data_IF_052432855990
#
_entry.id   IF_052432855990
#
_cell.length_a   1.000
_cell.length_b   1.000
_cell.length_c   1.000
_cell.angle_alpha   90.00
_cell.angle_beta   90.00
_cell.angle_gamma   90.00
#
_symmetry.space_group_name_H-M   'P 1'
#
loop_
_entity.id
_entity.type
_entity.pdbx_description
1 polymer ?
#
# COMPACT_ATOMS: atom_id res chain seq x y z
N UNK A 1 -13.57 -51.26 25.08
CA UNK A 1 -12.34 -51.18 23.30
C UNK A 1 -13.13 -49.45 22.78
N UNK A 2 -14.30 -48.64 23.64
CA UNK A 2 -14.41 -47.52 22.91
C UNK A 2 -13.36 -46.37 22.87
N UNK A 3 -12.85 -46.66 23.89
CA UNK A 3 -11.74 -45.85 24.75
C UNK A 3 -10.44 -45.32 23.71
N UNK A 4 -10.24 -46.37 23.27
CA UNK A 4 -8.71 -46.29 22.68
C UNK A 4 -9.04 -45.83 21.02
N UNK A 5 -9.95 -45.37 20.63
CA UNK A 5 -10.24 -44.89 19.15
C UNK A 5 -10.12 -43.45 18.87
N UNK A 6 -10.37 -42.67 20.12
CA UNK A 6 -10.94 -41.77 20.27
C UNK A 6 -9.53 -40.57 20.61
N UNK A 7 -8.27 -41.47 21.09
CA UNK A 7 -7.18 -40.18 21.04
C UNK A 7 -6.27 -41.00 19.79
N UNK A 8 -6.63 -41.46 18.94
CA UNK A 8 -5.78 -41.86 17.40
C UNK A 8 -6.38 -40.43 16.71
N UNK A 9 -7.42 -40.31 16.92
CA UNK A 9 -8.51 -39.19 15.61
C UNK A 9 -8.06 -37.56 16.27
N UNK A 10 -7.71 -37.93 17.67
CA UNK A 10 -7.32 -36.37 18.12
C UNK A 10 -5.71 -35.76 17.68
N UNK A 11 -4.89 -37.50 17.84
CA UNK A 11 -3.46 -36.72 17.65
C UNK A 11 -3.40 -36.73 16.25
N UNK A 12 -4.29 -37.20 15.59
CA UNK A 12 -4.26 -37.02 13.70
C UNK A 12 -4.32 -35.75 13.91
N UNK A 13 -5.45 -34.99 14.00
CA UNK A 13 -5.93 -33.82 14.07
C UNK A 13 -5.07 -32.46 14.56
N UNK A 14 -3.93 -32.79 15.29
CA UNK A 14 -2.97 -31.93 15.86
C UNK A 14 -2.04 -31.85 14.93
N UNK A 15 -1.65 -32.92 14.26
CA UNK A 15 -0.49 -32.94 13.17
C UNK A 15 -0.77 -31.92 12.06
N UNK A 16 -1.82 -32.01 11.78
CA UNK A 16 -2.12 -31.91 9.94
C UNK A 16 -2.99 -30.26 10.48
N UNK A 17 -2.83 -29.37 11.71
CA UNK A 17 -3.54 -27.85 11.61
C UNK A 17 -1.99 -27.16 11.27
N UNK A 18 -2.69 -26.27 10.84
CA UNK A 18 -0.79 -25.14 11.16
C UNK A 18 -0.88 -24.62 12.16
N UNK A 19 0.56 -24.55 12.54
CA UNK A 19 1.03 -23.37 13.82
C UNK A 19 -0.22 -23.08 14.06
N UNK A 20 -0.72 -22.36 15.49
CA UNK A 20 -1.86 -21.33 15.28
C UNK A 20 -3.15 -21.58 16.28
N UNK A 21 -3.78 -22.65 15.70
CA UNK A 21 -5.10 -23.30 16.02
C UNK A 21 -5.07 -23.65 17.34
N UNK A 22 -6.18 -22.88 18.01
CA UNK A 22 -6.33 -23.75 19.60
C UNK A 22 -7.48 -24.50 19.21
N UNK A 23 -7.79 -25.99 19.71
CA UNK A 23 -8.72 -26.83 19.64
C UNK A 23 -9.64 -27.11 20.96
N UNK A 24 -10.57 -26.71 21.54
CA UNK A 24 -11.28 -27.21 22.39
C UNK A 24 -12.37 -28.14 22.61
N UNK A 25 -12.33 -29.08 22.83
CA UNK A 25 -13.06 -30.65 22.78
C UNK A 25 -14.38 -29.97 24.15
N UNK A 26 -15.43 -30.28 23.71
CA UNK A 26 -16.67 -30.21 24.97
C UNK A 26 -16.95 -31.52 25.04
N UNK A 27 -17.70 -31.96 26.11
CA UNK A 27 -17.31 -33.83 26.77
C UNK A 27 -18.76 -33.88 25.48
N UNK A 28 -19.66 -33.17 25.21
CA UNK A 28 -21.04 -33.91 24.59
C UNK A 28 -20.50 -34.98 23.17
N UNK A 29 -19.70 -34.67 22.95
CA UNK A 29 -19.08 -35.31 21.46
C UNK A 29 -19.67 -35.10 20.10
N UNK A 30 -20.02 -33.63 20.35
CA UNK A 30 -19.83 -32.61 18.75
C UNK A 30 -18.95 -32.02 19.09
N UNK A 31 -17.76 -31.90 17.57
CA UNK A 31 -16.71 -31.60 17.77
C UNK A 31 -17.41 -29.95 16.39
N UNK A 32 -17.76 -28.83 17.06
CA UNK A 32 -17.25 -27.27 16.61
C UNK A 32 -15.45 -27.29 16.39
N UNK A 33 -15.69 -27.26 15.19
CA UNK A 33 -14.49 -26.36 14.72
C UNK A 33 -14.78 -25.20 14.43
N UNK A 34 -14.78 -24.15 15.16
CA UNK A 34 -14.91 -22.76 15.15
C UNK A 34 -13.30 -22.88 14.81
N UNK A 35 -13.48 -22.39 13.32
CA UNK A 35 -12.89 -21.61 12.83
C UNK A 35 -12.80 -20.16 13.00
N UNK A 36 -12.47 -19.58 14.25
CA UNK A 36 -12.27 -18.19 13.85
C UNK A 36 -11.73 -17.77 12.78
N UNK A 37 -12.22 -17.06 12.24
CA UNK A 37 -12.06 -16.38 11.22
C UNK A 37 -10.52 -16.17 11.89
N UNK A 38 -9.43 -15.93 11.63
CA UNK A 38 -7.83 -15.02 11.13
C UNK A 38 -8.90 -14.18 10.44
N UNK A 39 -9.96 -13.29 10.74
CA UNK A 39 -9.84 -12.32 10.18
C UNK A 39 -7.93 -12.40 9.56
N UNK A 40 -8.20 -12.20 8.57
CA UNK A 40 -6.94 -11.79 7.36
C UNK A 40 -7.27 -9.85 8.42
N UNK A 41 -6.70 -9.46 8.84
CA UNK A 41 -6.72 -7.95 9.78
C UNK A 41 -7.37 -6.99 8.48
N UNK A 42 -8.67 -7.27 8.54
CA UNK A 42 -9.93 -6.68 7.63
C UNK A 42 -9.01 -5.62 7.17
N UNK A 43 -8.53 -4.99 5.84
CA UNK A 43 -8.63 -3.80 5.56
C UNK A 43 -8.42 -2.84 6.51
N UNK A 44 -7.64 -2.61 7.42
CA UNK A 44 -8.09 -1.59 8.65
C UNK A 44 -8.90 -0.57 8.93
N UNK A 45 -10.51 -0.63 8.68
CA UNK A 45 -11.22 0.80 8.63
C UNK A 45 -10.34 1.31 9.87
N UNK A 46 -9.55 2.27 9.73
CA UNK A 46 -8.44 2.82 10.13
C UNK A 46 -9.75 3.80 10.54
N UNK A 47 -10.14 3.98 11.82
CA UNK A 47 -10.56 5.51 12.26
C UNK A 47 -9.94 6.33 11.97
N UNK A 48 -10.58 7.06 10.65
CA UNK A 48 -9.71 8.78 9.94
C UNK A 48 -9.54 9.38 10.68
N UNK A 49 -9.10 8.67 12.59
CA UNK A 49 -8.71 9.85 13.56
C UNK A 49 -6.66 9.57 13.47
N UNK A 50 -6.20 8.88 12.72
CA UNK A 50 -4.75 8.62 12.62
C UNK A 50 -4.87 9.73 11.07
N UNK A 51 -4.03 10.61 11.28
CA UNK A 51 -3.78 11.67 10.28
C UNK A 51 -3.05 10.67 9.56
N UNK A 52 -3.89 10.61 8.09
CA UNK A 52 -3.51 9.89 7.00
C UNK A 52 -3.18 10.89 6.47
N UNK A 53 -2.10 11.34 5.16
CA UNK A 53 -1.64 12.10 4.93
C UNK A 53 -2.41 12.68 3.52
N UNK A 54 -2.51 14.07 3.34
CA UNK A 54 -3.09 14.78 2.10
C UNK A 54 -2.51 14.92 1.20
N UNK A 55 -3.03 14.91 0.36
CA UNK A 55 -2.04 15.82 -1.07
C UNK A 55 -2.01 17.13 -0.84
N UNK A 56 -1.21 17.49 -1.02
CA UNK A 56 -0.59 18.98 -0.43
C UNK A 56 -0.26 20.09 -1.78
N UNK A 57 0.15 18.93 -2.67
CA UNK A 57 0.95 19.71 -4.04
C UNK A 57 2.15 18.53 -5.13
N UNK A 58 2.05 18.95 -6.15
CA UNK A 58 3.22 19.17 -6.90
C UNK A 58 4.38 19.75 -6.63
N UNK A 59 5.42 19.13 -6.96
CA UNK A 59 6.88 19.31 -7.15
C UNK A 59 6.90 20.39 -8.33
N UNK A 60 7.55 21.38 -8.49
CA UNK A 60 7.80 22.09 -9.45
C UNK A 60 8.94 21.81 -10.51
N UNK A 61 9.87 20.75 -10.29
CA UNK A 61 10.32 20.61 -10.67
C UNK A 61 9.84 19.05 -11.71
N UNK A 62 9.79 18.36 -12.76
CA UNK A 62 10.01 17.10 -12.96
C UNK A 62 11.15 16.41 -12.97
N UNK A 63 11.36 14.99 -12.48
CA UNK A 63 12.23 14.20 -12.09
C UNK A 63 12.20 13.15 -13.38
N UNK A 64 13.56 12.54 -13.72
CA UNK A 64 13.69 11.34 -13.58
C UNK A 64 13.77 10.88 -12.33
N UNK A 65 13.28 9.04 -12.81
CA UNK A 65 12.90 8.18 -11.48
C UNK A 65 13.97 7.79 -10.71
N UNK A 66 15.16 8.38 -11.24
CA UNK A 66 16.69 8.43 -10.28
C UNK A 66 17.17 9.50 -9.93
N UNK A 67 16.93 9.34 -8.15
CA UNK A 67 17.35 10.33 -7.28
C UNK A 67 17.86 9.89 -6.55
N UNK A 68 18.62 9.13 -6.28
CA UNK A 68 19.76 8.48 -5.16
C UNK A 68 19.03 8.12 -3.99
N UNK A 69 17.62 7.77 -4.14
CA UNK A 69 16.70 6.66 -2.65
C UNK A 69 16.01 7.86 -2.61
N UNK A 70 14.96 6.61 -1.53
CA UNK A 70 13.45 7.63 -0.97
C UNK A 70 14.13 8.93 0.05
N UNK A 71 15.00 9.15 0.75
CA UNK A 71 15.53 10.12 1.59
C UNK A 71 15.56 11.73 -0.04
N UNK A 72 16.12 11.39 -0.57
CA UNK A 72 16.44 12.42 -1.32
C UNK A 72 15.31 12.51 -2.25
N UNK A 73 14.53 11.46 -3.28
CA UNK A 73 12.79 11.45 -3.16
C UNK A 73 12.17 12.35 -2.68
N UNK A 74 12.06 12.09 -0.66
CA UNK A 74 11.19 13.03 -0.22
C UNK A 74 11.77 14.06 0.20
N UNK A 75 12.84 14.81 0.08
CA UNK A 75 13.28 16.13 0.33
C UNK A 75 12.79 16.96 -0.68
N UNK A 76 13.20 16.20 -2.13
CA UNK A 76 12.10 17.05 -3.24
C UNK A 76 10.94 17.74 -2.90
N UNK A 77 10.11 16.71 -1.65
CA UNK A 77 8.98 17.43 -1.91
C UNK A 77 8.98 18.22 -0.17
N UNK A 78 9.83 18.10 0.87
CA UNK A 78 9.88 18.88 2.00
C UNK A 78 10.39 20.66 1.39
N UNK A 79 11.27 20.61 0.29
CA UNK A 79 12.15 21.39 0.33
C UNK A 79 11.38 22.62 -0.64
N UNK A 80 11.09 22.23 -1.86
CA UNK A 80 10.61 22.95 -3.38
C UNK A 80 9.85 23.84 -3.71
N UNK A 81 8.53 23.71 -2.39
CA UNK A 81 7.69 24.85 -3.12
C UNK A 81 6.80 25.32 -1.81
N UNK A 82 6.27 26.08 -1.75
CA UNK A 82 5.31 27.09 -1.04
C UNK A 82 4.59 26.60 -0.34
N UNK A 83 4.13 26.01 0.72
CA UNK A 83 3.30 25.22 1.35
C UNK A 83 3.67 23.64 1.40
N UNK A 84 5.00 22.96 0.83
CA UNK A 84 5.03 21.48 1.26
C UNK A 84 6.27 21.18 2.00
N UNK A 85 6.35 22.75 2.87
CA UNK A 85 7.34 21.74 4.17
C UNK A 85 6.54 21.06 4.99
N UNK A 86 8.00 19.88 5.11
CA UNK A 86 7.69 18.35 5.76
C UNK A 86 6.58 17.60 4.86
N UNK A 87 7.00 17.63 4.10
CA UNK A 87 5.57 16.98 2.66
C UNK A 87 6.72 15.61 2.58
N UNK A 88 6.37 14.77 2.06
CA UNK A 88 6.75 13.32 1.62
C UNK A 88 6.42 13.25 0.01
N UNK A 89 6.78 12.24 -0.65
CA UNK A 89 6.11 11.62 -2.03
C UNK A 89 5.02 10.77 -1.60
N UNK A 90 3.66 11.63 -1.81
CA UNK A 90 2.65 10.03 -1.52
C UNK A 90 2.84 9.25 -1.80
N UNK A 91 2.11 8.29 -1.15
CA UNK A 91 1.38 6.62 -1.39
C UNK A 91 -0.12 6.67 -2.10
N UNK A 92 -0.02 5.80 -3.00
CA UNK A 92 -1.66 5.60 -3.14
C UNK A 92 -2.51 5.61 -2.62
N UNK A 93 -2.27 5.39 -1.06
CA UNK A 93 -3.00 5.44 -0.12
C UNK A 93 -4.06 6.60 0.28
N UNK A 94 -2.34 7.70 0.12
CA UNK A 94 -2.76 8.89 0.56
C UNK A 94 -3.39 9.64 -0.41
N UNK A 95 -3.57 9.47 -1.50
CA UNK A 95 -3.80 9.91 -2.78
C UNK A 95 -5.82 9.70 -2.85
N UNK A 96 -5.73 8.40 -2.69
CA UNK A 96 -7.33 7.72 -2.78
C UNK A 96 -7.68 8.43 -1.50
N UNK A 97 -6.77 8.34 -0.43
CA UNK A 97 -8.00 9.25 0.66
C UNK A 97 -7.99 10.65 0.81
N UNK A 98 -6.80 11.62 -0.16
CA UNK A 98 -7.45 12.59 -0.37
C UNK A 98 -8.61 12.92 -1.05
N UNK A 99 -8.57 11.85 -2.44
CA UNK A 99 -9.72 12.43 -2.98
C UNK A 99 -11.53 11.69 -2.56
N UNK A 100 -11.19 10.86 -1.85
CA UNK A 100 -12.20 10.46 -1.21
C UNK A 100 -12.85 11.49 0.19
N UNK A 101 -11.54 11.98 0.97
CA UNK A 101 -12.15 13.13 2.12
C UNK A 101 -11.93 14.64 1.44
N UNK A 102 -11.44 14.86 0.18
CA UNK A 102 -11.17 16.36 -0.01
C UNK A 102 -12.39 16.87 -1.04
N UNK A 103 -13.64 16.91 -0.48
CA UNK A 103 -14.49 18.00 -0.75
C UNK A 103 -13.67 19.31 -1.76
N UNK A 104 -12.99 19.38 -1.21
CA UNK A 104 -12.30 20.98 -1.37
C UNK A 104 -11.32 21.18 -2.01
N UNK A 105 -11.03 20.47 -3.44
CA UNK A 105 -10.42 21.16 -4.69
C UNK A 105 -9.14 20.83 -4.73
N UNK A 106 -7.91 21.08 -4.00
CA UNK A 106 -6.79 20.68 -4.19
C UNK A 106 -6.05 19.55 -5.30
N UNK A 107 -6.53 18.32 -4.73
CA UNK A 107 -6.52 16.51 -5.69
C UNK A 107 -7.48 17.54 -7.39
N UNK A 108 -8.54 17.68 -6.86
CA UNK A 108 -9.44 17.45 -8.10
C UNK A 108 -9.51 18.53 -9.09
N UNK A 109 -8.54 20.00 -8.54
CA UNK A 109 -7.93 20.70 -9.73
C UNK A 109 -6.67 20.61 -10.18
N UNK A 110 -6.14 19.45 -9.64
CA UNK A 110 -4.69 19.20 -10.52
C UNK A 110 -4.58 18.79 -11.13
N UNK A 111 -4.30 18.96 -13.09
CA UNK A 111 -3.98 18.19 -13.77
C UNK A 111 -2.44 17.83 -14.29
N UNK A 112 -2.88 16.88 -14.91
CA UNK A 112 -1.12 16.21 -15.25
C UNK A 112 -1.04 14.67 -14.52
N UNK A 113 0.32 14.47 -14.63
CA UNK A 113 0.84 13.43 -14.04
C UNK A 113 1.86 13.94 -13.23
N UNK A 114 2.09 12.32 -11.81
CA UNK A 114 2.83 13.33 -11.18
C UNK A 114 3.58 11.32 -10.85
N UNK A 115 4.59 11.39 -10.05
CA UNK A 115 5.19 10.12 -9.80
C UNK A 115 4.77 9.94 -8.06
N UNK A 116 4.19 8.96 -7.84
CA UNK A 116 3.89 8.66 -6.25
C UNK A 116 4.45 7.15 -5.86
N UNK A 117 4.34 6.55 -4.48
CA UNK A 117 5.26 5.48 -4.01
C UNK A 117 4.30 4.54 -3.67
N UNK A 118 4.74 2.65 -3.81
CA UNK A 118 4.22 1.83 -3.52
C UNK A 118 3.22 1.78 -5.24
N UNK A 119 2.39 1.85 -6.05
CA UNK A 119 1.92 1.77 -6.80
C UNK A 119 0.54 1.33 -6.55
N UNK A 120 -0.50 1.03 -7.18
CA UNK A 120 -2.25 0.54 -7.56
C UNK A 120 -1.68 -0.90 -6.53
N UNK A 121 -3.02 -1.20 -5.47
CA UNK A 121 -2.82 -2.31 -5.17
C UNK A 121 -3.30 -3.39 -6.80
N UNK A 122 -3.15 -4.73 -6.46
CA UNK A 122 -3.07 -5.93 -7.44
C UNK A 122 -2.60 -6.33 -8.60
N UNK A 123 -1.57 -5.19 -8.67
CA UNK A 123 -0.47 -5.45 -9.78
C UNK A 123 -0.08 -7.54 -9.12
N UNK A 124 0.00 -8.46 -10.37
CA UNK A 124 0.22 -9.48 -9.68
C UNK A 124 1.54 -9.47 -10.74
N UNK A 125 1.78 -9.32 -12.18
CA UNK A 125 2.67 -9.21 -12.83
C UNK A 125 3.59 -8.61 -13.29
N UNK A 126 3.82 -7.59 -12.78
CA UNK A 126 4.67 -6.12 -12.49
C UNK A 126 5.09 -5.43 -10.90
N UNK A 127 6.19 -5.82 -10.92
CA UNK A 127 6.51 -5.11 -9.43
C UNK A 127 6.92 -3.35 -9.45
N UNK A 128 6.22 -3.23 -9.17
CA UNK A 128 6.18 -1.49 -9.08
C UNK A 128 7.20 -1.44 -7.96
N UNK A 129 8.36 -0.89 -7.81
CA UNK A 129 9.23 -1.02 -6.78
C UNK A 129 10.05 0.54 -6.64
N UNK A 130 9.21 1.68 -7.12
CA UNK A 130 9.19 3.20 -7.57
C UNK A 130 10.70 2.95 -8.19
N UNK A 131 11.01 2.29 -9.33
CA UNK A 131 12.55 2.75 -9.99
C UNK A 131 13.64 2.38 -9.28
N UNK A 132 13.34 0.57 -8.22
CA UNK A 132 14.30 0.47 -7.34
C UNK A 132 14.45 1.39 -6.36
N UNK A 133 13.52 1.68 -5.71
CA UNK A 133 13.81 2.68 -4.65
C UNK A 133 14.26 3.71 -4.96
N UNK A 134 14.29 4.85 -6.23
CA UNK A 134 14.53 5.62 -6.93
C UNK A 134 15.82 5.74 -7.22
N UNK A 135 16.38 4.62 -7.52
CA UNK A 135 17.58 4.54 -7.66
C UNK A 135 17.88 4.11 -9.50
N UNK A 136 17.24 3.66 -9.67
CA UNK A 136 17.10 3.41 -11.54
C UNK A 136 16.55 3.94 -11.99
N UNK A 137 17.16 4.39 -13.51
CA UNK A 137 16.17 4.86 -15.03
C UNK A 137 16.28 3.97 -16.20
N UNK A 138 16.14 2.91 -15.48
CA UNK A 138 16.14 1.62 -16.30
C UNK A 138 14.99 1.09 -16.90
N UNK A 139 14.73 1.04 -18.30
CA UNK A 139 13.41 0.57 -18.86
C UNK A 139 12.76 -0.57 -18.69
N UNK A 140 13.23 -1.57 -17.89
CA UNK A 140 12.85 -2.70 -17.57
C UNK A 140 12.18 -2.78 -15.59
N UNK A 141 12.86 -1.41 -15.14
CA UNK A 141 12.08 -1.12 -13.88
C UNK A 141 11.25 -0.53 -13.86
N UNK A 142 10.00 -0.24 -13.03
CA UNK A 142 9.41 0.52 -12.87
C UNK A 142 8.80 0.72 -11.61
N UNK A 143 7.86 2.27 -11.74
CA UNK A 143 7.40 2.74 -10.79
C UNK A 143 5.85 3.30 -10.97
N UNK A 144 4.97 4.01 -10.26
CA UNK A 144 4.17 4.12 -10.44
C UNK A 144 3.81 5.86 -10.61
N UNK A 145 2.43 5.93 -11.47
CA UNK A 145 2.27 7.14 -11.56
C UNK A 145 1.04 7.76 -11.19
N UNK A 146 0.20 9.06 -10.82
CA UNK A 146 -1.22 9.47 -10.51
C UNK A 146 -1.96 10.18 -11.51
N UNK A 147 -2.02 9.82 -12.50
CA UNK A 147 -3.19 10.68 -13.85
C UNK A 147 -4.05 11.19 -12.85
N UNK A 148 -3.90 12.54 -12.57
CA UNK A 148 -4.83 13.78 -11.88
C UNK A 148 -6.15 13.65 -12.56
N UNK A 149 -6.28 13.53 -14.27
CA UNK A 149 -7.22 14.28 -14.71
C UNK A 149 -8.25 13.49 -15.11
N UNK A 150 -7.98 11.96 -14.76
CA UNK A 150 -8.39 10.72 -14.96
C UNK A 150 -8.98 10.28 -13.34
N UNK A 151 -7.77 10.52 -12.10
CA UNK A 151 -7.98 10.08 -10.90
C UNK A 151 -7.66 8.66 -10.89
N UNK A 152 -6.27 8.12 -11.68
CA UNK A 152 -6.10 6.85 -11.60
C UNK A 152 -4.22 6.50 -11.17
N UNK A 153 -4.18 5.60 -10.51
CA UNK A 153 -2.92 5.26 -10.60
C UNK A 153 -2.66 4.11 -11.80
N UNK A 154 -1.48 4.59 -12.67
CA UNK A 154 -1.25 3.69 -13.56
C UNK A 154 0.94 2.95 -13.16
N UNK A 155 0.65 1.70 -13.51
CA UNK A 155 2.54 1.42 -13.67
C UNK A 155 3.60 1.85 -14.80
N UNK A 156 4.18 2.46 -14.74
CA UNK A 156 4.64 3.28 -16.04
C UNK A 156 6.55 2.55 -15.76
N UNK A 157 7.23 2.75 -16.82
CA UNK A 157 8.89 2.77 -17.26
C UNK A 157 9.35 3.64 -16.01
N UNK A 158 10.20 3.50 -15.49
CA UNK A 158 11.38 4.49 -15.15
C UNK A 158 13.03 5.10 -16.01
N UNK A 159 12.47 4.87 -17.10
CA UNK A 159 12.91 5.92 -18.63
C UNK A 159 12.57 7.11 -18.65
N UNK A 160 11.60 6.79 -17.91
CA UNK A 160 10.38 8.37 -18.37
C UNK A 160 11.17 9.76 -16.98
N UNK A 161 11.49 10.62 -17.41
CA UNK A 161 12.23 11.93 -17.20
C UNK A 161 10.85 12.95 -17.09
N UNK A 162 9.62 13.18 -17.08
CA UNK A 162 9.00 13.93 -17.17
C UNK A 162 7.87 14.20 -16.53
N UNK A 163 7.89 13.48 -15.26
CA UNK A 163 6.80 13.74 -14.66
C UNK A 163 7.90 14.16 -12.72
N UNK A 164 7.21 15.17 -12.24
CA UNK A 164 6.66 15.57 -10.81
C UNK A 164 6.80 14.66 -9.97
N UNK A 165 7.05 14.88 -8.93
CA UNK A 165 6.15 13.77 -7.59
C UNK A 165 5.29 14.87 -7.08
N UNK A 166 4.14 13.87 -6.53
CA UNK A 166 2.92 13.73 -5.68
C UNK A 166 3.29 14.52 -4.36
N UNK A 167 3.03 14.88 -3.41
CA UNK A 167 3.17 15.49 -2.44
C UNK A 167 2.36 15.22 -1.55
N UNK A 168 2.50 14.73 -0.39
CA UNK A 168 1.48 14.29 1.32
C UNK A 168 2.09 14.76 2.15
N UNK A 169 0.95 15.29 3.26
CA UNK A 169 1.65 15.80 4.69
C UNK A 169 0.02 15.15 5.49
#
# INVERSE_FOLDING_TARGET
>A
MKNKIRSKVLRWLLDVLPKGIAVFAIATGAFYVYASSVSFPDVDPYPLNGIVGQFVGVTDSNYSSSINGYSDANKECSVNTQGLEDSHICTAMELFNSYNTDANSTVLDQTGDAWFNNGPPGHDQTLSNDCQGWTSKQHKDYASIWKFDSQRALIFFCDKTDYPFACCK
#
